data_IF_513484801188
#
_entry.id   IF_513484801188
#
_cell.length_a   1.000
_cell.length_b   1.000
_cell.length_c   1.000
_cell.angle_alpha   90.00
_cell.angle_beta   90.00
_cell.angle_gamma   90.00
#
_symmetry.space_group_name_H-M   'P 1'
#
loop_
_entity.id
_entity.type
_entity.pdbx_description
1 polymer ?
#
# COMPACT_ATOMS: atom_id res chain seq x y z
N UNK A 1 5.37 -59.16 75.24
CA UNK A 1 4.54 -58.96 73.63
C UNK A 1 3.72 -58.07 73.08
N UNK A 2 4.06 -56.54 73.00
CA UNK A 2 3.50 -55.46 72.91
C UNK A 2 2.85 -55.44 71.25
N UNK A 3 1.51 -55.91 70.67
CA UNK A 3 0.86 -55.52 69.74
C UNK A 3 0.72 -53.91 69.46
N UNK A 4 1.60 -53.48 68.53
CA UNK A 4 1.25 -51.83 68.39
C UNK A 4 0.21 -51.83 67.13
N UNK A 5 -1.14 -51.65 67.19
CA UNK A 5 -2.49 -51.48 66.64
C UNK A 5 -1.76 -50.37 65.96
N UNK A 6 -1.44 -50.79 64.17
CA UNK A 6 -1.50 -50.20 63.27
C UNK A 6 -2.77 -49.24 62.77
N UNK A 7 -4.00 -49.06 62.96
CA UNK A 7 -4.83 -48.21 62.56
C UNK A 7 -4.19 -46.84 62.85
N UNK A 8 -3.93 -46.47 63.15
CA UNK A 8 -3.60 -44.88 62.92
C UNK A 8 -2.62 -44.63 61.36
N UNK A 9 -1.89 -45.47 60.96
CA UNK A 9 -1.19 -44.93 59.55
C UNK A 9 -2.01 -44.81 58.31
N UNK A 10 -3.36 -45.51 58.19
CA UNK A 10 -4.42 -45.78 57.21
C UNK A 10 -4.68 -44.24 56.50
N UNK A 11 -5.50 -44.15 58.09
CA UNK A 11 -6.05 -42.34 58.05
C UNK A 11 -5.18 -41.23 57.43
N UNK A 12 -3.57 -41.54 57.99
CA UNK A 12 -2.95 -40.14 57.29
C UNK A 12 -2.38 -39.77 56.04
N UNK A 13 -1.98 -41.62 55.78
CA UNK A 13 -2.15 -41.78 53.94
C UNK A 13 -3.62 -41.40 53.02
N UNK A 14 -4.73 -41.45 53.47
CA UNK A 14 -6.15 -41.12 52.89
C UNK A 14 -6.10 -39.44 52.74
N UNK A 15 -5.64 -39.34 54.10
CA UNK A 15 -5.81 -37.37 54.05
C UNK A 15 -4.72 -36.78 53.17
N UNK A 16 -3.56 -37.03 53.26
CA UNK A 16 -2.23 -36.95 52.16
C UNK A 16 -2.52 -37.34 50.47
N UNK A 17 -3.15 -38.03 50.54
CA UNK A 17 -3.21 -38.80 49.27
C UNK A 17 -4.57 -36.93 48.87
N UNK A 18 -5.29 -36.99 48.93
CA UNK A 18 -6.90 -36.22 48.77
C UNK A 18 -6.21 -35.06 48.88
N UNK A 19 -4.98 -34.54 50.08
CA UNK A 19 -4.37 -33.42 49.86
C UNK A 19 -3.79 -32.95 48.62
N UNK A 20 -2.81 -34.02 48.05
CA UNK A 20 -2.13 -34.21 46.74
C UNK A 20 -2.88 -34.15 45.67
N UNK A 21 -4.55 -34.85 45.60
CA UNK A 21 -5.33 -34.78 44.67
C UNK A 21 -5.63 -33.12 44.15
N UNK A 22 -6.59 -32.86 45.28
CA UNK A 22 -6.67 -31.36 45.49
C UNK A 22 -5.71 -30.18 44.98
N UNK A 23 -4.47 -30.62 45.38
CA UNK A 23 -3.65 -29.52 44.93
C UNK A 23 -2.95 -29.73 43.46
N UNK A 24 -3.51 -31.12 42.77
CA UNK A 24 -3.19 -31.17 41.79
C UNK A 24 -4.26 -30.68 40.13
N UNK A 25 -5.23 -30.52 40.99
CA UNK A 25 -6.13 -29.96 40.27
C UNK A 25 -6.46 -29.19 40.55
N UNK A 26 -6.21 -28.06 41.34
CA UNK A 26 -5.80 -26.57 41.46
C UNK A 26 -4.84 -26.08 40.96
N UNK A 27 -4.07 -27.42 40.31
CA UNK A 27 -2.23 -26.49 39.53
C UNK A 27 -3.17 -26.25 38.37
N UNK A 28 -3.55 -27.42 37.83
CA UNK A 28 -4.55 -27.81 36.05
C UNK A 28 -5.89 -26.57 35.96
N UNK A 29 -6.22 -26.64 36.79
CA UNK A 29 -7.29 -25.37 37.00
C UNK A 29 -6.91 -24.04 36.84
N UNK A 30 -5.72 -23.99 37.71
CA UNK A 30 -4.85 -22.19 37.21
C UNK A 30 -4.02 -22.42 36.09
N UNK A 31 -3.76 -23.41 35.46
CA UNK A 31 -2.79 -23.42 34.16
C UNK A 31 -4.31 -23.73 32.93
N UNK A 32 -5.37 -23.96 32.70
CA UNK A 32 -6.47 -23.57 31.97
C UNK A 32 -6.70 -21.70 32.16
N UNK A 33 -6.85 -21.22 33.22
CA UNK A 33 -7.15 -19.71 32.91
C UNK A 33 -5.46 -19.12 33.02
N UNK A 34 -4.71 -19.68 32.99
CA UNK A 34 -3.33 -18.72 32.42
C UNK A 34 -3.20 -19.11 30.92
N UNK A 35 -3.02 -19.83 30.38
CA UNK A 35 -3.71 -20.18 28.97
C UNK A 35 -4.53 -19.34 28.25
N UNK A 36 -5.59 -19.51 28.86
CA UNK A 36 -7.17 -18.60 28.52
C UNK A 36 -6.38 -17.03 28.35
N UNK A 37 -5.69 -16.50 29.21
CA UNK A 37 -5.42 -15.22 29.67
C UNK A 37 -4.13 -14.86 28.52
N UNK A 38 -3.42 -15.84 28.32
CA UNK A 38 -2.48 -15.62 27.21
C UNK A 38 -2.95 -15.91 25.71
N UNK A 39 -3.47 -16.70 25.30
CA UNK A 39 -4.22 -16.55 24.03
C UNK A 39 -5.12 -14.90 23.84
N UNK A 40 -6.17 -14.51 24.94
CA UNK A 40 -7.22 -13.58 24.29
C UNK A 40 -5.52 -12.25 24.56
N UNK A 41 -4.38 -12.22 25.06
CA UNK A 41 -3.15 -11.36 25.12
C UNK A 41 -2.59 -11.69 23.42
N UNK A 42 -2.83 -12.70 22.83
CA UNK A 42 -1.89 -12.72 21.39
C UNK A 42 -3.15 -12.32 20.42
N UNK A 43 -4.52 -12.86 20.83
CA UNK A 43 -5.66 -12.12 19.94
C UNK A 43 -5.67 -10.73 20.06
N UNK A 44 -5.76 -10.08 21.30
CA UNK A 44 -5.77 -8.75 20.95
C UNK A 44 -4.78 -7.98 20.40
N UNK A 45 -3.47 -8.31 20.66
CA UNK A 45 -2.15 -7.99 19.90
C UNK A 45 -2.36 -7.93 18.23
N UNK A 46 -3.10 -9.12 17.71
CA UNK A 46 -2.87 -9.12 16.41
C UNK A 46 -4.64 -8.52 16.15
N UNK A 47 -5.41 -8.07 16.91
CA UNK A 47 -6.59 -7.19 16.45
C UNK A 47 -6.53 -5.66 16.65
N UNK A 48 -5.38 -5.18 17.59
CA UNK A 48 -4.78 -4.07 17.27
C UNK A 48 -4.01 -4.20 16.02
N UNK A 49 -2.81 -4.76 15.93
CA UNK A 49 -1.82 -4.64 14.77
C UNK A 49 -2.81 -4.66 13.50
N UNK A 50 -4.11 -5.70 13.18
CA UNK A 50 -4.48 -5.29 12.16
C UNK A 50 -5.42 -3.87 11.90
N UNK A 51 -5.66 -3.81 13.08
CA UNK A 51 -6.56 -2.57 12.93
C UNK A 51 -5.90 -0.95 12.87
N UNK A 52 -4.38 -1.42 13.30
CA UNK A 52 -3.54 -0.29 13.04
C UNK A 52 -2.79 -0.19 11.73
N UNK A 53 -2.95 -1.29 11.27
CA UNK A 53 -2.67 -1.50 9.76
C UNK A 53 -4.11 -0.87 9.15
N UNK A 54 -5.14 -1.21 9.38
CA UNK A 54 -6.26 -0.26 8.27
C UNK A 54 -6.20 0.86 8.48
N UNK A 55 -5.97 1.03 10.18
CA UNK A 55 -6.21 2.79 10.37
C UNK A 55 -5.15 3.67 9.02
N UNK A 56 -4.12 3.05 9.12
CA UNK A 56 -2.77 3.45 8.52
C UNK A 56 -2.80 3.38 6.31
N UNK A 57 -3.75 2.61 6.31
CA UNK A 57 -4.26 2.37 5.11
C UNK A 57 -4.95 3.43 4.51
N UNK A 58 -5.93 4.32 5.02
CA UNK A 58 -6.68 4.96 4.90
C UNK A 58 -6.04 6.60 4.60
N UNK A 59 -4.43 6.82 5.27
CA UNK A 59 -3.66 7.64 4.89
C UNK A 59 -3.07 8.07 3.46
N UNK A 60 -3.41 6.63 2.95
CA UNK A 60 -2.91 6.33 1.42
C UNK A 60 -3.90 6.41 0.85
N UNK A 61 -5.34 5.47 0.90
CA UNK A 61 -6.66 5.88 0.53
C UNK A 61 -7.16 7.61 0.08
N UNK A 62 -6.64 8.41 1.80
CA UNK A 62 -7.22 9.69 1.09
C UNK A 62 -6.14 10.66 0.04
N UNK A 63 -4.96 10.06 -0.25
CA UNK A 63 -3.87 11.25 -0.87
C UNK A 63 -3.70 11.78 0.44
N UNK A 64 -3.77 11.94 1.62
CA UNK A 64 -3.21 12.72 2.60
C UNK A 64 -1.14 11.96 2.83
N UNK A 65 -0.82 11.22 2.52
CA UNK A 65 0.53 10.73 2.29
C UNK A 65 1.40 11.47 1.29
N UNK A 66 0.50 11.59 0.00
CA UNK A 66 0.94 12.90 -1.17
C UNK A 66 1.22 14.48 -0.89
N UNK A 67 -0.01 14.96 -0.08
CA UNK A 67 -0.21 15.76 0.27
C UNK A 67 -0.36 15.98 1.91
N UNK A 68 0.31 16.36 2.86
CA UNK A 68 0.31 15.86 3.70
C UNK A 68 0.14 17.30 4.88
N UNK A 69 -0.02 18.10 4.43
CA UNK A 69 0.09 19.63 4.96
C UNK A 69 -1.61 20.08 4.50
N UNK A 70 -2.51 19.51 3.82
CA UNK A 70 -4.05 19.28 2.89
C UNK A 70 -4.48 18.92 4.43
N UNK A 71 -5.55 19.74 5.10
CA UNK A 71 -6.41 19.45 5.77
C UNK A 71 -7.62 18.82 5.49
N UNK A 72 -8.06 19.14 4.50
CA UNK A 72 -9.28 18.41 4.20
C UNK A 72 -8.42 16.86 3.88
N UNK A 73 -7.77 16.38 3.01
CA UNK A 73 -7.20 15.26 2.82
C UNK A 73 -6.74 14.94 4.34
N UNK A 74 -6.68 15.50 5.35
CA UNK A 74 -6.16 14.98 6.30
C UNK A 74 -7.69 14.48 7.48
N UNK A 75 -8.66 15.44 7.15
CA UNK A 75 -9.37 14.97 7.92
C UNK A 75 -10.51 13.63 6.88
N UNK A 76 -10.40 13.49 6.05
CA UNK A 76 -11.13 12.07 4.98
C UNK A 76 -10.28 11.14 5.48
N UNK A 77 -8.75 11.52 5.55
CA UNK A 77 -7.86 9.97 6.43
C UNK A 77 -8.50 9.80 7.66
N UNK A 78 -8.67 10.59 8.79
CA UNK A 78 -9.26 10.37 9.92
C UNK A 78 -10.64 9.50 9.90
N UNK A 79 -11.64 10.44 8.96
CA UNK A 79 -12.89 9.67 8.51
C UNK A 79 -12.83 7.89 8.30
N UNK A 80 -12.26 7.89 7.15
CA UNK A 80 -12.14 6.44 6.56
C UNK A 80 -11.10 5.48 7.59
N UNK A 81 -10.11 5.93 8.74
CA UNK A 81 -9.28 5.62 9.04
C UNK A 81 -10.01 4.61 10.31
N UNK A 82 -10.90 5.47 10.79
CA UNK A 82 -12.20 5.13 12.08
C UNK A 82 -13.26 3.89 11.44
N UNK A 83 -13.09 4.41 9.82
CA UNK A 83 -14.02 3.45 9.69
C UNK A 83 -13.90 2.17 9.00
N UNK A 84 -12.30 1.98 8.71
CA UNK A 84 -12.09 0.73 8.56
C UNK A 84 -11.30 0.04 10.02
N UNK A 85 -11.23 0.55 10.92
CA UNK A 85 -10.94 0.30 12.39
C UNK A 85 -12.20 -0.59 12.56
N UNK A 86 -13.17 0.42 12.84
CA UNK A 86 -14.35 -0.38 13.09
C UNK A 86 -14.69 -1.26 12.31
N UNK A 87 -14.33 -1.57 11.08
CA UNK A 87 -14.96 -3.15 10.14
C UNK A 87 -13.93 -4.21 10.35
N UNK A 88 -12.47 -3.34 10.84
CA UNK A 88 -11.64 -4.81 11.05
C UNK A 88 -12.19 -5.12 12.46
N UNK A 89 -12.17 -4.13 13.47
CA UNK A 89 -12.73 -4.95 15.14
C UNK A 89 -14.09 -5.60 15.09
N UNK A 90 -15.13 -5.44 14.26
CA UNK A 90 -16.27 -6.26 14.24
C UNK A 90 -16.03 -7.76 14.36
N UNK A 91 -14.91 -8.30 13.13
CA UNK A 91 -14.60 -9.20 12.75
C UNK A 91 -13.71 -10.05 13.81
N UNK A 92 -12.39 -9.37 14.21
CA UNK A 92 -11.32 -9.89 15.13
C UNK A 92 -12.36 -10.39 16.54
N UNK A 93 -11.84 -11.20 17.02
CA UNK A 93 -12.81 -11.85 18.35
C UNK A 93 -11.60 -11.55 19.26
N UNK A 94 -11.99 -11.33 20.36
CA UNK A 94 -10.74 -11.81 21.88
C UNK A 94 -11.21 -12.67 23.06
N UNK A 95 -11.38 -13.70 22.50
CA UNK A 95 -12.06 -14.99 23.90
C UNK A 95 -13.65 -14.83 23.22
N UNK A 96 -13.77 -14.94 22.20
CA UNK A 96 -15.12 -15.12 21.57
C UNK A 96 -16.00 -13.60 21.02
N UNK A 97 -15.54 -12.10 21.53
CA UNK A 97 -15.83 -11.42 21.68
C UNK A 97 -15.02 -10.42 20.67
N UNK A 98 -15.36 -9.10 20.26
CA UNK A 98 -15.06 -8.32 19.16
C UNK A 98 -14.02 -7.21 20.64
N UNK A 99 -13.09 -6.80 20.39
CA UNK A 99 -12.36 -5.78 21.39
C UNK A 99 -12.93 -4.33 21.02
N UNK A 100 -12.93 -3.99 22.38
CA UNK A 100 -13.14 -2.58 22.50
C UNK A 100 -12.10 -1.34 22.34
N UNK A 101 -12.29 0.07 21.46
CA UNK A 101 -11.20 0.82 21.44
C UNK A 101 -11.09 0.96 23.43
N UNK A 102 -9.70 1.64 23.35
CA UNK A 102 -9.85 2.16 24.69
C UNK A 102 -9.28 3.71 24.14
N UNK A 103 -10.25 4.42 24.42
CA UNK A 103 -10.08 6.43 24.20
C UNK A 103 -10.21 6.21 22.40
N UNK A 104 -9.80 7.39 21.97
CA UNK A 104 -9.69 7.20 20.47
C UNK A 104 -8.65 7.32 19.82
N UNK A 105 -8.59 6.99 18.62
CA UNK A 105 -7.64 6.49 17.85
C UNK A 105 -6.47 7.67 17.71
N UNK A 106 -5.49 7.45 17.90
CA UNK A 106 -4.46 8.89 18.03
C UNK A 106 -3.59 9.37 16.29
N UNK A 107 -4.39 10.65 15.77
CA UNK A 107 -3.75 10.15 14.29
C UNK A 107 -2.70 11.41 14.35
N UNK A 108 -1.50 11.29 13.86
CA UNK A 108 -0.44 12.36 13.86
C UNK A 108 0.39 12.52 12.24
N UNK A 109 -0.24 13.38 11.97
CA UNK A 109 0.88 13.79 10.69
C UNK A 109 1.84 14.48 10.92
N UNK A 110 2.52 15.04 12.33
CA UNK A 110 3.33 16.19 12.08
C UNK A 110 5.16 15.13 12.69
N UNK A 111 4.67 14.82 13.81
CA UNK A 111 5.89 14.15 14.56
C UNK A 111 7.03 13.26 13.30
N UNK A 112 6.65 12.67 12.67
CA UNK A 112 7.49 11.91 11.62
C UNK A 112 7.03 12.93 10.21
N UNK A 113 8.32 13.66 10.15
CA UNK A 113 7.72 14.47 9.02
C UNK A 113 7.46 13.32 7.72
N UNK A 114 6.10 14.18 7.25
CA UNK A 114 5.19 13.83 6.75
C UNK A 114 4.91 12.11 6.31
N UNK A 115 5.08 11.29 7.06
CA UNK A 115 4.72 9.70 7.12
C UNK A 115 3.80 9.64 8.23
N UNK A 116 2.40 9.80 8.27
CA UNK A 116 0.83 9.68 9.01
C UNK A 116 1.47 8.97 9.30
N UNK A 117 1.13 8.53 10.77
CA UNK A 117 1.27 7.87 12.08
C UNK A 117 -0.12 7.42 12.53
N UNK A 118 -0.53 6.03 13.04
CA UNK A 118 -1.67 5.87 13.85
C UNK A 118 -1.02 4.95 14.65
N UNK A 119 -1.87 5.62 16.00
CA UNK A 119 -1.65 4.74 17.45
C UNK A 119 -2.91 4.37 18.27
N UNK A 120 -3.22 3.19 18.08
CA UNK A 120 -4.39 2.14 18.41
C UNK A 120 -3.93 1.74 20.01
N UNK A 121 -5.21 1.83 20.68
CA UNK A 121 -4.90 1.08 22.10
C UNK A 121 -6.60 0.17 22.08
N UNK A 122 -6.69 -0.89 22.36
CA UNK A 122 -7.60 -1.60 22.40
C UNK A 122 -7.77 -2.14 23.93
N UNK A 123 -8.80 -2.45 24.21
CA UNK A 123 -9.14 -3.29 25.55
C UNK A 123 -9.98 -4.47 24.76
N UNK A 124 -10.17 -5.56 26.19
CA UNK A 124 -10.80 -6.28 26.19
C UNK A 124 -11.20 -6.43 27.79
N UNK A 125 -12.82 -6.90 28.39
CA UNK A 125 -12.94 -6.52 29.72
C UNK A 125 -13.60 -7.89 29.54
N UNK A 126 -14.09 -8.48 30.69
CA UNK A 126 -15.52 -9.63 31.08
C UNK A 126 -14.69 -11.04 30.07
N UNK A 127 -12.83 -11.32 30.26
CA UNK A 127 -12.80 -12.84 29.92
C UNK A 127 -13.00 -13.81 30.48
N UNK A 128 -13.20 -14.54 30.22
CA UNK A 128 -13.89 -16.26 30.55
C UNK A 128 -12.77 -16.33 31.75
N UNK A 129 -13.31 -16.77 33.06
CA UNK A 129 -12.38 -17.12 33.77
C UNK A 129 -12.71 -18.14 34.38
N UNK A 130 -12.25 -19.52 34.27
CA UNK A 130 -12.87 -20.71 34.61
C UNK A 130 -13.01 -21.08 36.63
N UNK A 131 -11.86 -20.97 37.08
CA UNK A 131 -11.47 -21.55 38.11
C UNK A 131 -10.57 -20.09 39.25
N UNK A 132 -10.11 -18.98 38.20
CA UNK A 132 -9.57 -17.83 39.69
C UNK A 132 -10.74 -17.47 39.80
N UNK A 133 -12.00 -17.62 39.42
CA UNK A 133 -13.82 -17.00 40.18
C UNK A 133 -13.34 -17.39 41.91
N UNK A 134 -12.55 -18.56 42.08
CA UNK A 134 -12.53 -18.94 43.53
C UNK A 134 -12.00 -18.07 44.32
N UNK A 135 -10.66 -17.55 43.44
CA UNK A 135 -10.42 -16.49 44.73
C UNK A 135 -10.61 -14.69 44.15
N UNK A 136 -10.80 -14.23 43.25
CA UNK A 136 -11.52 -13.25 42.37
C UNK A 136 -12.54 -13.12 41.30
N UNK A 137 -13.61 -12.03 42.25
CA UNK A 137 -14.90 -12.23 41.43
C UNK A 137 -14.51 -11.07 40.27
N UNK A 138 -13.47 -9.86 39.97
CA UNK A 138 -12.74 -9.37 39.29
C UNK A 138 -12.54 -9.96 37.16
N UNK A 139 -13.35 -10.12 37.03
CA UNK A 139 -13.01 -10.63 35.44
C UNK A 139 -11.39 -9.76 35.15
N UNK A 140 -10.83 -10.82 34.67
CA UNK A 140 -9.58 -10.10 33.91
C UNK A 140 -10.00 -9.24 32.45
N UNK A 141 -8.70 -7.88 32.37
CA UNK A 141 -8.97 -7.06 31.31
C UNK A 141 -7.87 -7.77 30.61
N UNK A 142 -7.61 -7.12 29.28
CA UNK A 142 -6.28 -7.51 28.54
C UNK A 142 -6.63 -6.05 27.74
N UNK A 143 -5.45 -5.69 27.13
CA UNK A 143 -5.22 -4.40 26.68
C UNK A 143 -3.76 -4.87 25.73
N UNK A 144 -4.32 -3.46 24.34
CA UNK A 144 -3.04 -4.49 23.50
C UNK A 144 -3.09 -2.82 22.70
N UNK A 145 -1.24 -2.30 22.35
CA UNK A 145 -1.11 -1.21 21.67
C UNK A 145 -0.39 -1.66 20.47
N UNK A 146 -1.26 -0.61 19.08
CA UNK A 146 -0.58 -0.79 18.17
C UNK A 146 -0.37 0.38 17.65
N UNK A 147 0.86 0.25 16.20
CA UNK A 147 1.09 2.02 15.98
C UNK A 147 1.71 1.19 14.67
N UNK A 148 0.94 2.19 13.40
CA UNK A 148 1.16 2.02 12.07
C UNK A 148 1.44 3.03 11.72
N UNK A 149 2.49 3.22 9.85
CA UNK A 149 2.99 4.19 9.86
C UNK A 149 2.62 4.20 8.02
N UNK A 150 1.83 5.17 7.18
CA UNK A 150 1.97 5.11 5.94
C UNK A 150 3.53 5.67 5.08
N UNK A 151 4.51 4.91 4.82
CA UNK A 151 5.45 5.67 4.53
C UNK A 151 5.24 6.29 3.10
N UNK A 152 5.70 7.17 3.07
CA UNK A 152 6.06 7.86 2.03
C UNK A 152 7.40 8.53 1.95
N UNK A 153 8.16 8.08 0.89
CA UNK A 153 9.95 8.47 0.82
C UNK A 153 10.08 9.91 0.60
N UNK A 154 8.92 10.70 -0.32
CA UNK A 154 9.06 11.95 -0.25
C UNK A 154 9.20 12.83 1.10
N UNK A 155 8.60 12.57 2.01
CA UNK A 155 8.00 13.32 3.20
C UNK A 155 9.47 12.88 4.47
N UNK A 156 10.30 11.88 4.04
CA UNK A 156 10.87 11.52 4.82
C UNK A 156 12.34 12.64 4.96
N UNK A 157 12.86 13.53 4.01
CA UNK A 157 13.38 14.41 3.98
C UNK A 157 14.27 15.43 5.32
N UNK A 158 13.14 14.85 6.25
CA UNK A 158 13.69 16.03 7.45
C UNK A 158 14.45 15.98 8.43
N UNK A 159 15.37 14.33 8.43
CA UNK A 159 15.71 13.63 9.36
C UNK A 159 17.52 13.08 8.89
N UNK A 160 18.28 14.11 8.27
CA UNK A 160 19.39 13.53 8.08
C UNK A 160 19.89 12.08 7.82
N UNK A 161 19.93 12.08 6.42
CA UNK A 161 20.71 10.92 5.65
C UNK A 161 20.38 9.48 5.09
N UNK A 162 18.94 9.31 6.32
CA UNK A 162 18.65 7.60 6.06
C UNK A 162 17.23 7.38 5.92
N UNK A 163 16.59 7.88 4.52
CA UNK A 163 15.52 7.28 4.31
C UNK A 163 16.00 5.73 3.50
N UNK A 164 14.61 5.32 3.92
CA UNK A 164 14.51 3.73 3.37
C UNK A 164 14.36 3.83 1.59
N UNK A 165 14.66 3.76 0.85
CA UNK A 165 14.30 3.59 -0.93
C UNK A 165 13.10 2.80 -0.91
N UNK A 166 12.39 3.13 -1.58
CA UNK A 166 11.24 1.97 -2.17
C UNK A 166 11.25 1.02 -3.80
N UNK A 167 11.04 0.20 -3.87
CA UNK A 167 11.10 -0.90 -4.62
C UNK A 167 9.55 -1.01 -5.00
N UNK A 168 8.45 -0.72 -5.42
CA UNK A 168 6.87 -0.89 -5.89
C UNK A 168 7.27 -2.08 -7.04
N UNK A 169 6.56 -3.37 -6.78
CA UNK A 169 5.90 -4.31 -7.53
C UNK A 169 4.95 -4.38 -8.19
N UNK A 170 4.94 -4.89 -9.71
CA UNK A 170 4.20 -4.93 -10.40
C UNK A 170 4.11 -3.06 -11.46
N UNK A 171 5.15 -2.56 -11.30
CA UNK A 171 5.30 -1.86 -12.12
C UNK A 171 4.77 -1.27 -13.43
N UNK A 172 3.90 -0.33 -13.93
CA UNK A 172 4.09 -0.88 -15.36
C UNK A 172 5.04 0.57 -16.34
N UNK A 173 5.51 -0.46 -18.01
CA UNK A 173 6.29 0.07 -17.97
C UNK A 173 6.20 1.57 -18.77
N UNK A 174 5.78 2.46 -18.25
CA UNK A 174 4.97 3.73 -18.78
C UNK A 174 5.99 4.48 -17.64
N UNK A 175 7.03 5.20 -18.59
CA UNK A 175 8.24 6.91 -17.64
C UNK A 175 7.65 7.73 -18.12
N UNK A 176 7.05 7.88 -17.00
CA UNK A 176 6.62 9.70 -16.81
C UNK A 176 7.38 10.64 -16.28
N UNK A 177 7.68 11.95 -17.26
CA UNK A 177 8.49 12.93 -16.86
C UNK A 177 7.86 13.56 -15.52
N UNK A 178 9.32 14.36 -14.89
CA UNK A 178 8.74 14.85 -13.76
C UNK A 178 8.30 16.61 -14.62
N UNK A 179 6.85 16.10 -15.03
CA UNK A 179 7.05 17.48 -15.28
C UNK A 179 5.10 17.55 -15.12
N UNK A 180 4.31 18.41 -14.87
CA UNK A 180 3.10 18.58 -14.63
C UNK A 180 2.63 18.52 -15.72
N UNK A 181 1.25 17.56 -15.83
CA UNK A 181 0.64 17.76 -17.47
C UNK A 181 -0.33 18.35 -17.27
N UNK A 182 -1.48 18.75 -16.69
CA UNK A 182 -2.23 19.61 -16.41
C UNK A 182 -1.91 21.44 -16.33
N UNK A 183 -0.68 21.52 -16.07
CA UNK A 183 -0.01 22.96 -16.36
C UNK A 183 1.20 23.09 -17.27
N UNK A 184 0.77 22.59 -18.18
CA UNK A 184 2.11 22.52 -19.62
C UNK A 184 3.44 22.11 -19.35
N UNK A 185 3.39 21.03 -18.10
CA UNK A 185 4.70 20.39 -18.00
C UNK A 185 5.09 21.84 -17.42
N UNK A 186 4.96 22.70 -16.95
CA UNK A 186 5.40 23.16 -15.16
C UNK A 186 4.81 23.89 -14.49
N UNK A 187 4.73 23.61 -13.29
CA UNK A 187 6.16 22.97 -12.15
C UNK A 187 6.14 21.81 -12.08
N UNK A 188 7.26 21.19 -12.01
CA UNK A 188 7.45 19.64 -11.74
C UNK A 188 6.28 19.14 -10.67
N UNK A 189 6.57 17.39 -11.11
CA UNK A 189 5.43 16.89 -10.11
C UNK A 189 6.50 16.41 -8.70
N UNK A 190 7.72 16.36 -8.97
CA UNK A 190 8.76 16.15 -7.88
C UNK A 190 9.72 17.44 -7.65
N UNK A 191 9.71 17.92 -6.19
CA UNK A 191 10.88 19.05 -6.58
C UNK A 191 11.87 18.33 -6.72
N UNK A 192 13.70 19.16 -6.61
CA UNK A 192 14.68 18.20 -6.73
C UNK A 192 14.91 18.12 -5.58
N UNK A 193 14.37 18.34 -4.06
CA UNK A 193 14.72 17.86 -3.15
C UNK A 193 14.13 15.91 -2.88
N UNK A 194 13.36 15.57 -3.58
CA UNK A 194 12.07 14.97 -3.64
C UNK A 194 10.80 15.36 -3.24
N UNK A 195 10.60 16.63 -2.42
CA UNK A 195 9.36 16.44 -2.10
C UNK A 195 7.99 16.32 -3.52
N UNK A 196 7.11 16.25 -3.25
CA UNK A 196 5.62 16.35 -3.85
C UNK A 196 5.71 18.05 -4.27
N UNK A 197 5.57 18.04 -5.17
CA UNK A 197 5.38 19.74 -5.60
C UNK A 197 4.74 20.39 -5.06
N UNK A 198 4.47 21.66 -4.16
CA UNK A 198 3.15 22.80 -3.83
C UNK A 198 2.14 22.50 -5.20
N UNK A 199 0.64 22.32 -4.93
CA UNK A 199 -0.20 22.19 -5.82
C UNK A 199 0.01 21.18 -6.83
N UNK A 200 0.62 20.24 -7.05
CA UNK A 200 0.22 18.85 -7.90
C UNK A 200 -0.83 17.98 -6.56
N UNK A 201 -1.97 17.94 -7.50
CA UNK A 201 -2.95 17.22 -6.96
C UNK A 201 -3.76 16.38 -6.90
N UNK A 202 -3.89 15.15 -5.97
CA UNK A 202 -4.68 13.99 -5.83
C UNK A 202 -5.75 14.35 -6.61
N UNK A 203 -6.05 13.22 -6.91
CA UNK A 203 -7.42 13.18 -7.81
C UNK A 203 -8.32 13.86 -9.07
N UNK A 204 -6.44 14.43 -9.58
CA UNK A 204 -6.54 15.12 -10.91
C UNK A 204 -6.54 14.15 -12.21
N UNK A 205 -6.91 14.00 -13.10
CA UNK A 205 -7.73 13.38 -14.21
C UNK A 205 -6.73 13.71 -15.25
N UNK A 206 -5.65 14.08 -15.76
CA UNK A 206 -4.28 13.76 -16.60
C UNK A 206 -4.80 13.05 -17.35
N UNK A 207 -4.28 13.41 -19.40
CA UNK A 207 -4.52 12.85 -20.05
C UNK A 207 -3.07 12.62 -20.90
N UNK A 208 -2.46 11.42 -20.78
CA UNK A 208 -0.95 11.54 -21.39
C UNK A 208 -1.22 10.71 -22.66
N UNK A 209 -0.17 11.18 -23.90
CA UNK A 209 0.16 10.73 -24.88
C UNK A 209 1.31 9.42 -24.38
N UNK A 210 1.29 8.75 -25.77
CA UNK A 210 2.05 8.40 -26.58
C UNK A 210 3.10 8.94 -27.06
N UNK A 211 4.35 9.30 -27.04
CA UNK A 211 5.43 9.78 -27.98
C UNK A 211 5.08 11.25 -28.13
N UNK A 212 5.91 12.13 -28.46
CA UNK A 212 5.85 13.56 -29.29
C UNK A 212 4.83 13.51 -30.23
N UNK A 213 3.91 12.51 -30.60
CA UNK A 213 3.16 12.43 -31.78
C UNK A 213 2.18 13.85 -31.58
N UNK A 214 2.23 14.52 -32.46
CA UNK A 214 1.07 15.76 -32.18
C UNK A 214 -0.24 15.41 -32.34
N UNK A 215 -0.96 15.87 -30.88
CA UNK A 215 -2.47 15.50 -30.44
C UNK A 215 -3.31 16.08 -31.62
N UNK A 216 -3.16 17.02 -32.81
CA UNK A 216 -3.96 16.96 -33.72
C UNK A 216 -3.42 15.86 -35.16
N UNK A 217 -3.16 15.30 -35.49
CA UNK A 217 -2.94 14.75 -36.04
C UNK A 217 -2.93 13.33 -36.45
N UNK A 218 -3.77 13.25 -37.52
CA UNK A 218 -4.27 11.65 -38.05
C UNK A 218 -2.98 10.37 -37.89
N UNK A 219 -3.38 9.36 -37.97
CA UNK A 219 -2.62 8.47 -37.53
C UNK A 219 -1.37 7.65 -38.10
N UNK A 220 -0.63 9.31 -38.31
CA UNK A 220 0.97 8.79 -38.82
C UNK A 220 1.83 9.75 -37.60
N UNK A 221 2.17 9.18 -36.48
CA UNK A 221 3.35 9.66 -36.17
C UNK A 221 4.63 9.63 -37.61
N UNK A 222 5.18 10.95 -37.44
CA UNK A 222 6.12 10.98 -38.45
C UNK A 222 7.83 9.95 -38.03
N UNK A 223 8.37 9.78 -38.94
CA UNK A 223 9.59 8.94 -38.80
C UNK A 223 10.07 9.40 -37.28
N UNK A 224 10.42 8.40 -36.19
CA UNK A 224 11.06 8.22 -35.29
C UNK A 224 12.06 9.76 -35.25
N UNK A 225 11.75 10.87 -34.26
CA UNK A 225 12.76 11.27 -34.63
C UNK A 225 14.03 10.77 -32.99
N UNK A 226 15.33 10.79 -33.86
CA UNK A 226 16.38 10.34 -33.35
C UNK A 226 17.18 11.11 -33.33
N UNK A 227 17.40 12.00 -32.32
CA UNK A 227 17.76 11.40 -31.25
C UNK A 227 16.21 12.38 -30.79
N UNK A 228 15.18 12.24 -29.76
CA UNK A 228 14.23 12.79 -29.32
C UNK A 228 14.36 14.35 -29.16
N UNK A 229 14.02 15.32 -29.65
CA UNK A 229 14.18 16.40 -28.91
C UNK A 229 14.52 16.41 -27.30
N UNK A 230 16.23 17.24 -26.93
CA UNK A 230 16.10 17.36 -25.55
C UNK A 230 15.17 17.05 -24.67
N UNK A 231 15.32 16.64 -23.35
CA UNK A 231 14.11 16.27 -22.34
C UNK A 231 13.05 16.67 -22.83
N UNK A 232 11.51 15.68 -23.07
CA UNK A 232 10.11 15.92 -23.48
C UNK A 232 9.86 17.36 -22.61
N UNK A 233 9.81 18.66 -23.54
CA UNK A 233 9.09 19.63 -23.21
C UNK A 233 8.25 20.26 -22.85
N UNK A 234 7.28 19.00 -22.54
CA UNK A 234 5.48 19.41 -22.01
C UNK A 234 5.22 18.24 -21.06
N UNK A 235 4.60 17.91 -20.13
CA UNK A 235 4.31 16.89 -19.48
C UNK A 235 3.14 15.99 -19.64
N UNK A 236 2.91 15.78 -20.56
CA UNK A 236 1.91 15.40 -21.30
C UNK A 236 2.17 14.09 -21.74
N UNK A 237 3.63 13.84 -21.82
CA UNK A 237 3.83 12.42 -23.05
C UNK A 237 4.74 11.35 -21.67
N UNK A 238 4.25 10.20 -22.10
CA UNK A 238 4.84 8.97 -21.15
C UNK A 238 5.66 8.60 -22.45
N UNK A 239 6.88 7.58 -22.10
CA UNK A 239 8.05 7.18 -22.71
C UNK A 239 7.39 5.61 -22.17
N UNK A 240 7.39 4.45 -22.91
CA UNK A 240 7.64 3.50 -23.18
C UNK A 240 8.91 2.64 -22.19
N UNK A 241 8.93 1.80 -21.55
CA UNK A 241 10.67 1.92 -21.29
C UNK A 241 10.72 0.34 -21.72
N UNK A 242 12.13 -0.39 -22.24
CA UNK A 242 12.48 -1.22 -22.27
C UNK A 242 12.53 -2.11 -21.23
N UNK A 243 11.64 -3.54 -21.38
CA UNK A 243 11.69 -4.53 -20.59
C UNK A 243 11.75 -5.75 -21.08
N UNK A 244 12.27 -6.59 -20.48
CA UNK A 244 12.06 -7.99 -20.63
C UNK A 244 11.44 -8.84 -19.86
N UNK A 245 10.52 -9.61 -19.94
CA UNK A 245 9.62 -10.22 -19.06
C UNK A 245 10.33 -11.20 -18.64
N UNK A 246 9.80 -11.14 -17.23
CA UNK A 246 9.85 -12.26 -15.75
C UNK A 246 8.73 -13.04 -16.15
N UNK A 247 9.01 -14.63 -16.49
CA UNK A 247 7.88 -14.94 -16.87
C UNK A 247 7.22 -16.14 -15.60
N UNK A 248 7.49 -15.78 -14.42
CA UNK A 248 7.01 -15.51 -13.08
C UNK A 248 6.30 -15.36 -12.73
N UNK A 249 5.35 -14.51 -13.65
CA UNK A 249 4.58 -13.21 -13.07
C UNK A 249 2.74 -13.53 -13.23
N UNK A 250 1.89 -13.17 -12.66
CA UNK A 250 0.55 -13.10 -12.95
C UNK A 250 0.10 -12.53 -14.05
N UNK A 251 -0.41 -13.15 -15.06
CA UNK A 251 -1.20 -12.84 -16.06
C UNK A 251 -2.59 -13.12 -16.30
N UNK A 252 -3.20 -12.32 -16.60
CA UNK A 252 -5.16 -12.32 -17.05
C UNK A 252 -4.84 -13.35 -18.21
N UNK A 253 -6.14 -13.45 -18.74
CA UNK A 253 -6.56 -14.75 -19.64
C UNK A 253 -6.41 -14.06 -20.87
N UNK A 254 -6.48 -12.81 -21.15
CA UNK A 254 -6.26 -11.82 -22.11
C UNK A 254 -5.15 -11.59 -23.12
N UNK A 255 -3.79 -12.10 -21.96
CA UNK A 255 -2.53 -11.44 -22.49
C UNK A 255 -2.08 -12.06 -23.86
N UNK A 256 -1.21 -10.72 -24.02
CA UNK A 256 -0.73 -10.47 -25.48
C UNK A 256 0.49 -11.34 -25.69
N UNK A 257 1.10 -11.24 -26.97
CA UNK A 257 2.34 -11.93 -27.28
C UNK A 257 3.66 -11.27 -27.16
N UNK A 258 3.51 -9.98 -26.96
CA UNK A 258 5.17 -9.31 -26.69
C UNK A 258 5.48 -9.41 -25.15
N UNK A 259 6.85 -9.30 -25.14
CA UNK A 259 7.63 -8.85 -23.45
C UNK A 259 6.65 -7.65 -23.22
N UNK A 260 6.39 -6.55 -24.01
CA UNK A 260 6.22 -5.05 -23.73
C UNK A 260 4.53 -5.37 -22.99
N UNK A 261 3.90 -5.52 -24.29
CA UNK A 261 2.08 -6.14 -24.43
C UNK A 261 2.22 -6.98 -22.73
N UNK A 262 2.76 -8.02 -22.44
CA UNK A 262 2.80 -8.45 -21.01
C UNK A 262 3.53 -8.00 -19.96
N UNK A 263 3.99 -6.97 -20.07
CA UNK A 263 5.02 -6.30 -19.18
C UNK A 263 3.79 -5.53 -18.39
N UNK A 264 2.82 -5.01 -19.20
CA UNK A 264 1.51 -3.89 -19.24
C UNK A 264 0.35 -4.84 -18.68
N UNK A 265 -0.14 -5.81 -18.82
CA UNK A 265 -1.02 -6.96 -18.61
C UNK A 265 -0.84 -7.69 -17.18
N UNK A 266 0.64 -8.16 -17.43
CA UNK A 266 1.20 -8.86 -16.00
C UNK A 266 1.88 -8.31 -14.78
N UNK A 267 1.79 -8.76 -13.71
CA UNK A 267 2.36 -8.40 -12.69
C UNK A 267 3.90 -8.47 -12.93
N UNK A 268 4.79 -7.80 -13.74
CA UNK A 268 5.78 -7.77 -13.68
C UNK A 268 7.01 -7.19 -12.54
N UNK A 269 7.82 -8.16 -12.38
CA UNK A 269 9.08 -8.17 -11.34
C UNK A 269 10.31 -7.00 -11.39
N UNK A 270 10.36 -6.66 -12.88
CA UNK A 270 11.24 -6.04 -13.27
C UNK A 270 11.71 -4.72 -11.93
N UNK A 271 13.02 -4.32 -11.80
CA UNK A 271 12.85 -3.88 -10.31
C UNK A 271 13.40 -2.16 -10.96
N UNK A 272 12.47 -1.26 -10.78
CA UNK A 272 12.32 -0.27 -10.93
C UNK A 272 12.57 0.20 -9.05
N UNK A 273 14.05 0.84 -9.12
CA UNK A 273 14.11 0.63 -7.91
C UNK A 273 14.43 2.85 -7.89
N UNK A 274 14.16 3.45 -6.56
CA UNK A 274 14.67 4.65 -6.29
C UNK A 274 15.64 4.93 -6.22
N UNK A 275 16.32 5.99 -6.78
CA UNK A 275 17.23 6.67 -5.96
C UNK A 275 18.87 6.03 -6.52
N UNK A 276 19.32 6.45 -8.09
CA UNK A 276 20.15 5.71 -8.47
C UNK A 276 20.33 5.57 -9.78
N UNK A 277 21.64 5.34 -10.65
CA UNK A 277 21.24 4.78 -12.21
C UNK A 277 20.97 3.83 -11.71
N UNK A 278 19.74 3.54 -12.19
CA UNK A 278 19.24 2.12 -12.52
C UNK A 278 19.82 1.51 -13.47
N UNK A 279 20.38 0.49 -13.73
CA UNK A 279 20.63 -0.26 -14.67
C UNK A 279 19.78 -0.42 -16.04
N UNK A 280 18.34 -0.66 -15.57
CA UNK A 280 17.37 -1.10 -16.56
C UNK A 280 16.17 -0.40 -16.52
N UNK A 281 16.31 0.89 -16.23
CA UNK A 281 15.54 1.87 -16.45
C UNK A 281 16.02 2.57 -17.90
N UNK A 282 16.15 1.79 -18.87
CA UNK A 282 16.36 2.56 -20.63
C UNK A 282 15.14 2.36 -21.38
N UNK A 283 14.92 3.86 -21.81
CA UNK A 283 14.09 4.16 -22.55
C UNK A 283 15.15 3.90 -23.97
N UNK A 284 14.20 2.83 -24.54
CA UNK A 284 14.69 2.40 -26.23
C UNK A 284 13.80 3.82 -26.87
N UNK A 285 14.04 4.80 -26.76
CA UNK A 285 14.01 5.90 -27.78
C UNK A 285 13.54 5.39 -29.24
N UNK A 286 13.99 4.24 -29.87
CA UNK A 286 14.05 3.81 -30.63
C UNK A 286 12.44 3.38 -31.23
N UNK A 287 12.30 3.05 -30.22
CA UNK A 287 11.19 2.33 -30.19
C UNK A 287 9.51 3.10 -30.74
N UNK A 288 9.51 3.79 -31.60
CA UNK A 288 8.78 4.77 -31.17
C UNK A 288 8.13 4.01 -33.01
N UNK A 289 6.51 4.01 -33.00
CA UNK A 289 5.75 3.32 -34.15
C UNK A 289 4.54 2.35 -33.80
N UNK A 290 3.81 2.02 -35.04
CA UNK A 290 2.55 1.33 -34.59
C UNK A 290 2.63 0.55 -33.97
N UNK A 291 3.69 -0.31 -33.80
CA UNK A 291 3.10 -1.42 -32.98
C UNK A 291 3.22 -1.00 -31.85
N UNK A 292 4.01 -0.23 -30.91
CA UNK A 292 4.34 0.11 -29.64
C UNK A 292 2.44 0.36 -29.30
N UNK A 293 2.00 1.05 -30.15
CA UNK A 293 0.61 1.96 -29.92
C UNK A 293 -0.23 0.56 -29.79
N UNK A 294 -0.21 -0.30 -30.72
CA UNK A 294 -1.08 -1.38 -30.47
C UNK A 294 -1.03 -2.38 -29.25
N UNK A 295 0.78 -2.46 -28.93
CA UNK A 295 0.53 -3.22 -27.52
C UNK A 295 -0.02 -2.54 -26.54
N UNK A 296 0.18 -1.37 -26.41
CA UNK A 296 0.34 -0.13 -25.55
C UNK A 296 -1.56 -0.26 -25.21
N UNK A 297 -2.05 -0.22 -26.15
CA UNK A 297 -3.91 -0.15 -26.22
C UNK A 297 -4.50 -1.87 -26.12
N UNK A 298 -4.55 -2.63 -26.44
CA UNK A 298 -4.46 -4.04 -26.05
C UNK A 298 -3.61 -4.47 -25.35
N UNK A 299 -2.57 -4.15 -24.36
CA UNK A 299 -2.11 -4.10 -22.77
C UNK A 299 -2.86 -3.66 -22.24
N UNK A 300 -3.39 -2.35 -22.47
CA UNK A 300 -3.89 -1.53 -21.00
C UNK A 300 -5.56 -2.09 -21.49
N UNK A 301 -6.65 -2.13 -22.18
CA UNK A 301 -7.27 -3.52 -22.47
C UNK A 301 -7.54 -4.21 -22.22
N UNK A 302 -6.74 -5.03 -21.72
CA UNK A 302 -6.52 -6.33 -21.27
C UNK A 302 -6.26 -6.27 -19.74
N UNK A 303 -5.66 -5.39 -18.82
CA UNK A 303 -5.31 -5.29 -17.93
C UNK A 303 -6.48 -4.57 -17.40
N UNK A 304 -7.34 -3.37 -18.01
CA UNK A 304 -8.22 -2.65 -17.35
C UNK A 304 -9.90 -3.57 -17.75
N UNK A 305 -9.84 -4.94 -18.17
CA UNK A 305 -11.01 -5.57 -18.90
C UNK A 305 -11.83 -4.85 -19.62
N UNK A 306 -11.41 -4.05 -20.30
CA UNK A 306 -12.65 -3.19 -21.44
C UNK A 306 -13.14 -3.89 -21.85
N UNK A 307 -14.26 -3.99 -22.40
CA UNK A 307 -15.00 -2.78 -22.35
C UNK A 307 -15.74 -2.91 -20.97
N UNK A 308 -15.56 -3.67 -20.03
CA UNK A 308 -16.28 -3.69 -18.64
C UNK A 308 -15.41 -3.44 -17.54
N UNK A 309 -14.64 -2.47 -17.70
CA UNK A 309 -13.57 -2.20 -16.88
C UNK A 309 -14.23 -1.05 -15.31
N UNK A 310 -13.47 -0.97 -14.80
CA UNK A 310 -14.11 -0.55 -13.48
C UNK A 310 -14.20 0.60 -13.34
N UNK A 311 -15.07 1.58 -12.56
CA UNK A 311 -15.33 2.77 -12.52
C UNK A 311 -14.92 3.27 -11.04
N UNK A 312 -14.07 4.62 -11.23
CA UNK A 312 -13.22 5.69 -10.39
C UNK A 312 -14.81 6.61 -9.98
N UNK A 313 -14.84 6.98 -9.15
CA UNK A 313 -16.26 7.64 -8.85
C UNK A 313 -15.03 8.84 -7.61
N UNK A 314 -15.10 9.86 -8.39
CA UNK A 314 -14.17 10.98 -7.54
C UNK A 314 -14.98 12.47 -7.60
N UNK A 315 -16.38 12.31 -7.56
CA UNK A 315 -17.09 13.94 -7.39
C UNK A 315 -17.15 14.14 -5.95
N UNK A 316 -17.34 13.56 -4.78
CA UNK A 316 -16.76 14.07 -3.42
C UNK A 316 -15.56 14.01 -2.85
N UNK A 317 -14.44 13.92 -3.72
CA UNK A 317 -13.02 13.96 -3.63
C UNK A 317 -13.24 15.20 -3.11
N UNK A 318 -12.58 16.26 -2.48
CA UNK A 318 -11.58 15.71 -1.19
C UNK A 318 -12.45 15.81 0.26
N UNK A 319 -14.17 15.55 -0.20
CA UNK A 319 -15.14 15.91 1.14
C UNK A 319 -15.12 14.64 1.69
N UNK A 320 -15.30 13.61 0.38
CA UNK A 320 -15.42 12.00 0.56
C UNK A 320 -14.31 11.25 -0.07
N UNK A 321 -14.22 10.06 0.10
CA UNK A 321 -13.32 9.13 0.01
C UNK A 321 -13.71 9.06 -1.79
N UNK A 322 -12.65 8.77 -3.28
CA UNK A 322 -12.72 8.47 -4.09
C UNK A 322 -13.37 6.83 -4.28
N UNK A 323 -14.26 6.69 -5.10
CA UNK A 323 -14.94 5.28 -4.49
C UNK A 323 -14.40 4.45 -6.06
N UNK A 324 -14.40 3.25 -5.82
CA UNK A 324 -14.13 2.19 -6.88
C UNK A 324 -15.36 1.20 -7.16
N UNK A 325 -15.96 1.03 -8.06
CA UNK A 325 -17.21 0.28 -8.93
C UNK A 325 -16.34 -1.05 -9.54
N UNK A 326 -16.33 -2.13 -8.90
CA UNK A 326 -15.95 -3.24 -10.06
C UNK A 326 -17.27 -3.15 -10.77
N UNK A 327 -16.81 -3.37 -11.95
CA UNK A 327 -17.84 -4.06 -13.05
C UNK A 327 -17.84 -5.11 -13.97
N UNK A 328 -16.81 -5.86 -13.62
CA UNK A 328 -16.58 -7.53 -13.95
C UNK A 328 -16.43 -8.17 -13.02
N UNK A 329 -17.06 -9.83 -13.37
CA UNK A 329 -16.70 -10.86 -11.90
C UNK A 329 -17.03 -10.79 -11.03
N UNK A 330 -17.19 -11.47 -9.66
CA UNK A 330 -17.80 -11.93 -8.44
C UNK A 330 -18.21 -10.47 -7.44
N UNK A 331 -17.44 -9.74 -8.15
CA UNK A 331 -18.01 -8.45 -7.19
C UNK A 331 -18.39 -7.03 -7.85
N UNK A 332 -19.02 -7.28 -9.29
CA UNK A 332 -19.96 -6.11 -10.11
C UNK A 332 -20.86 -5.61 -9.42
N UNK A 333 -21.03 -4.69 -9.36
CA UNK A 333 -21.77 -3.35 -8.66
C UNK A 333 -21.48 -3.00 -7.33
N UNK A 334 -20.17 -3.71 -6.89
CA UNK A 334 -19.85 -3.32 -5.21
C UNK A 334 -18.64 -2.92 -5.53
N UNK A 335 -18.74 -1.92 -4.16
CA UNK A 335 -17.49 -0.99 -3.79
C UNK A 335 -16.48 -1.75 -3.36
N UNK A 336 -15.38 -1.37 -3.88
CA UNK A 336 -14.11 -2.72 -4.25
C UNK A 336 -12.82 -1.84 -3.76
N UNK A 337 -11.50 -2.04 -2.89
CA UNK A 337 -10.75 -1.12 -2.56
C UNK A 337 -9.37 -1.44 -3.59
N UNK A 338 -9.62 -2.49 -4.20
CA UNK A 338 -8.49 -3.05 -5.22
C UNK A 338 -9.18 -2.79 -6.98
N UNK A 339 -8.78 -3.18 -7.55
CA UNK A 339 -8.93 -2.99 -9.08
C UNK A 339 -7.14 -3.20 -9.98
N UNK A 340 -8.01 -3.70 -11.48
CA UNK A 340 -6.44 -3.86 -12.53
C UNK A 340 -6.52 -2.36 -13.23
N UNK A 341 -7.56 -1.14 -12.94
CA UNK A 341 -7.49 -0.26 -13.40
C UNK A 341 -6.01 0.44 -12.70
N UNK A 342 -5.68 0.18 -11.42
CA UNK A 342 -4.85 0.88 -10.41
C UNK A 342 -3.05 0.42 -10.66
N UNK A 343 -2.34 1.42 -11.18
CA UNK A 343 -1.36 0.94 -11.45
C UNK A 343 -0.20 1.97 -11.02
N UNK A 344 0.88 1.78 -10.93
CA UNK A 344 2.30 2.03 -10.48
C UNK A 344 2.92 2.53 -11.63
N UNK A 345 3.26 3.87 -12.01
CA UNK A 345 4.04 4.10 -13.09
C UNK A 345 5.40 5.00 -12.29
N UNK A 346 6.93 4.99 -12.93
CA UNK A 346 8.11 5.39 -12.69
C UNK A 346 8.07 6.98 -12.85
N UNK A 347 8.43 7.45 -12.68
CA UNK A 347 8.31 9.19 -12.55
C UNK A 347 10.47 9.15 -12.51
N UNK A 348 10.49 9.62 -14.08
CA UNK A 348 11.59 10.10 -14.11
C UNK A 348 12.77 11.06 -14.34
N UNK A 349 13.45 11.89 -14.03
CA UNK A 349 13.94 13.31 -14.12
C UNK A 349 14.30 13.48 -15.75
N UNK A 350 13.41 14.21 -16.27
CA UNK A 350 13.41 14.66 -17.53
C UNK A 350 15.32 15.58 -17.75
N UNK A 351 15.53 16.06 -16.93
CA UNK A 351 16.61 16.67 -16.88
C UNK A 351 18.30 16.17 -17.06
N UNK A 352 17.94 14.43 -16.92
CA UNK A 352 19.45 13.68 -16.85
C UNK A 352 19.27 12.21 -17.52
N UNK A 353 18.45 13.03 -18.56
CA UNK A 353 18.01 11.90 -19.60
C UNK A 353 19.58 11.69 -20.48
N UNK A 354 19.99 10.53 -20.22
CA UNK A 354 21.19 10.00 -21.57
C UNK A 354 20.70 9.61 -22.84
N UNK A 355 20.83 10.90 -23.99
CA UNK A 355 20.43 10.56 -25.03
C UNK A 355 21.21 9.97 -26.09
N UNK A 356 22.21 9.24 -25.39
CA UNK A 356 23.14 8.36 -26.15
C UNK A 356 22.85 6.43 -25.95
N UNK A 357 22.41 6.65 -24.26
CA UNK A 357 22.26 5.15 -24.38
C UNK A 357 20.45 5.20 -23.61
N UNK A 358 20.13 6.05 -23.68
CA UNK A 358 18.34 6.13 -23.78
C UNK A 358 18.12 5.73 -22.01
N UNK A 359 18.69 5.74 -21.12
CA UNK A 359 19.01 6.00 -19.97
C UNK A 359 18.61 7.03 -18.60
N UNK A 360 17.43 6.61 -18.26
CA UNK A 360 16.79 7.76 -17.91
C UNK A 360 16.99 7.25 -15.69
N UNK A 361 17.01 8.28 -14.74
CA UNK A 361 17.25 8.03 -13.55
C UNK A 361 15.61 8.06 -12.98
N UNK A 362 15.22 7.63 -12.10
CA UNK A 362 13.78 7.10 -11.30
C UNK A 362 13.79 7.53 -10.53
N UNK A 363 13.49 8.78 -10.41
CA UNK A 363 13.12 9.68 -9.16
C UNK A 363 11.50 9.70 -8.30
N UNK A 364 10.84 8.77 -8.56
CA UNK A 364 9.74 8.19 -8.10
C UNK A 364 8.65 7.77 -8.55
N UNK A 365 7.64 7.71 -7.93
CA UNK A 365 6.39 6.68 -8.45
C UNK A 365 5.17 7.45 -8.77
N UNK A 366 4.73 7.37 -9.14
CA UNK A 366 2.98 7.68 -9.42
C UNK A 366 2.08 6.54 -9.38
N UNK A 367 1.26 6.69 -8.87
CA UNK A 367 -0.13 5.73 -8.35
C UNK A 367 -1.44 6.01 -9.38
N UNK A 368 -2.11 5.92 -10.04
CA UNK A 368 -2.76 5.93 -11.13
C UNK A 368 -4.30 5.33 -11.61
N UNK A 369 -5.01 5.27 -11.47
CA UNK A 369 -6.23 4.84 -11.94
C UNK A 369 -6.46 4.92 -13.79
N UNK A 370 -6.46 4.14 -14.10
CA UNK A 370 -6.17 3.88 -15.81
C UNK A 370 -8.33 3.69 -16.42
N UNK A 371 -8.85 5.20 -16.49
CA UNK A 371 -9.90 4.62 -17.48
C UNK A 371 -10.39 4.70 -18.48
N UNK A 372 -9.24 4.72 -19.17
CA UNK A 372 -9.80 4.50 -21.06
C UNK A 372 -8.19 4.65 -21.64
N UNK A 373 -7.74 3.92 -22.49
CA UNK A 373 -6.76 3.81 -23.46
C UNK A 373 -7.75 4.04 -25.24
N UNK A 374 -6.73 5.33 -25.72
CA UNK A 374 -7.31 5.43 -27.27
C UNK A 374 -6.64 4.62 -27.74
N UNK A 375 -6.74 3.65 -28.79
CA UNK A 375 -6.06 3.05 -29.65
C UNK A 375 -5.00 3.90 -30.80
N UNK A 376 -6.24 4.60 -31.66
CA UNK A 376 -5.84 5.19 -32.44
C UNK A 376 -4.32 6.56 -32.04
N UNK A 377 -4.40 7.00 -31.03
CA UNK A 377 -3.65 7.96 -30.84
C UNK A 377 -2.35 7.47 -29.45
N UNK A 378 -2.53 6.35 -28.89
CA UNK A 378 -1.61 6.05 -27.72
C UNK A 378 -2.15 6.81 -26.45
N UNK A 379 -3.50 7.58 -26.14
CA UNK A 379 -3.69 8.00 -25.45
C UNK A 379 -4.04 7.68 -24.23
N UNK A 380 -3.70 7.98 -22.81
CA UNK A 380 -4.09 7.09 -21.65
C UNK A 380 -4.98 8.49 -21.10
N UNK A 381 -6.42 7.89 -20.07
CA UNK A 381 -6.69 8.83 -19.41
C UNK A 381 -6.43 8.63 -18.21
N UNK A 382 -6.01 8.73 -17.24
CA UNK A 382 -6.21 8.37 -15.62
C UNK A 382 -6.89 9.80 -14.89
N UNK A 383 -6.75 9.03 -13.30
CA UNK A 383 -6.83 9.81 -12.19
C UNK A 383 -5.50 9.41 -11.63
N UNK A 384 -5.08 10.63 -10.34
CA UNK A 384 -3.60 10.56 -9.94
C UNK A 384 -4.57 9.80 -8.50
N UNK A 385 -3.87 9.07 -7.95
CA UNK A 385 -4.37 8.33 -6.48
C UNK A 385 -3.51 9.13 -5.57
N UNK A 386 -1.89 9.08 -5.45
CA UNK A 386 -0.74 9.38 -4.82
C UNK A 386 0.76 9.14 -5.50
N UNK A 387 1.12 9.92 -5.02
CA UNK A 387 2.66 10.66 -5.89
C UNK A 387 3.55 10.05 -4.71
N UNK A 388 5.10 9.32 -5.10
CA UNK A 388 5.89 9.30 -4.16
C UNK A 388 7.37 9.47 -4.50
N UNK A 389 8.02 10.28 -4.34
CA UNK A 389 9.25 10.67 -4.60
C UNK A 389 10.28 9.80 -4.11
N UNK A 390 11.96 9.47 -4.56
CA UNK A 390 12.80 8.91 -4.00
C UNK A 390 13.74 9.46 -3.00
N UNK A 391 13.40 10.78 -2.37
CA UNK A 391 14.11 11.65 -2.08
C UNK A 391 15.16 11.72 -2.31
N UNK A 392 16.01 13.22 -2.25
CA UNK A 392 17.89 13.04 -2.31
C UNK A 392 18.66 12.40 -2.38
N UNK A 393 18.55 11.13 -1.50
CA UNK A 393 19.95 10.31 -0.70
C UNK A 393 19.30 8.87 -1.02
N UNK A 394 19.42 8.13 -1.96
CA UNK A 394 18.98 6.89 -1.89
C UNK A 394 20.21 6.44 -0.17
N UNK A 395 19.21 5.68 0.99
CA UNK A 395 20.43 5.35 1.89
C UNK A 395 20.56 3.95 1.07
N UNK A 396 21.72 3.41 2.08
CA UNK A 396 22.12 2.32 1.80
C UNK A 396 21.12 1.54 2.29
N UNK A 397 20.24 1.34 2.93
CA UNK A 397 19.04 0.27 3.24
C UNK A 397 18.82 -0.46 2.06
N UNK A 398 17.98 -1.74 2.40
CA UNK A 398 17.45 -2.88 1.38
C UNK A 398 16.12 -1.80 1.63
N UNK A 399 15.69 -1.99 0.60
CA UNK A 399 14.18 -0.99 -0.42
C UNK A 399 13.21 -1.92 0.65
N UNK A 400 12.14 -0.99 0.89
CA UNK A 400 10.85 -1.04 1.24
C UNK A 400 10.00 -1.60 -0.08
N UNK A 401 9.79 -3.22 -0.14
CA UNK A 401 8.87 -3.62 -1.42
C UNK A 401 7.70 -4.05 -0.72
N UNK A 402 6.46 -3.20 -0.72
CA UNK A 402 5.09 -3.46 -0.55
C UNK A 402 5.10 -4.44 -0.84
N UNK A 403 3.87 -5.31 -0.55
CA UNK A 403 3.52 -7.00 -1.00
C UNK A 403 2.14 -6.33 -2.11
N UNK A 404 1.83 -5.01 -2.43
CA UNK A 404 0.78 -4.79 -3.61
C UNK A 404 1.40 -3.61 -4.33
N UNK A 405 0.93 -3.15 -5.51
CA UNK A 405 1.10 -2.26 -6.46
C UNK A 405 1.07 -1.26 -5.65
N UNK A 406 0.79 -0.33 -4.36
CA UNK A 406 0.96 0.77 -4.20
C UNK A 406 2.50 0.81 -4.02
N UNK A 407 2.71 2.08 -3.88
CA UNK A 407 4.11 2.61 -3.91
C UNK A 407 4.67 3.21 -2.22
N UNK A 408 2.80 3.27 -1.69
CA UNK A 408 3.31 3.51 -0.63
C UNK A 408 3.21 2.49 0.25
N UNK A 409 3.98 2.15 0.68
CA UNK A 409 3.81 1.42 2.07
C UNK A 409 3.09 1.49 3.13
N UNK A 410 2.27 0.55 3.95
CA UNK A 410 1.73 0.62 5.47
C UNK A 410 2.72 -0.38 6.38
N UNK A 411 3.29 0.06 7.44
CA UNK A 411 3.95 -1.04 8.28
C UNK A 411 3.70 -0.74 9.52
N UNK A 412 3.86 -1.69 10.34
CA UNK A 412 3.62 -1.73 12.04
C UNK A 412 5.18 -0.65 12.70
N UNK A 413 5.08 -0.15 13.08
CA UNK A 413 6.23 0.18 14.01
C UNK A 413 6.18 0.42 15.44
N UNK A 414 7.29 -0.19 15.99
CA UNK A 414 7.73 -0.05 17.07
C UNK A 414 8.28 0.94 17.86
N UNK A 415 8.19 1.49 19.27
CA UNK A 415 8.83 2.33 20.21
C UNK A 415 10.46 1.87 20.18
#
# INVERSE_FOLDING_TARGET
>A
MITRSRSGERGQTIVLVALSIVSLLAMGALAIDVVTLYTARSEIQRAADAAALAGAKAFVDSGSTSDPNNASLQTLARSMGTAFINAILAENKVGGVPPVLLGTPVYDFTTHPGNPLITITLKRTDLPIFFARIWSRAAPTVTAVARAEAYNASNSQANTGNFIPIAPKCVKPFLVPNLDPNRGGAPYILLPNGAVAPGFSVGEGPTWWHDPCNPGGGSTCGPPIVPPPSPPSTGDYYFPAQVTRNASNLCPSCKGSSDFEQSIECCDFNAYSCGGNVPNASIDLTLTGNTFRQDIHQGLQCLINMPSQDTLDASYFPSGPMQITANSGPQSGKLVSTSSSIVTLPIFDNTTLNTATGQVTVIGFLQAFVWDVNGASGQVQMSILNVVGCGNNPGAGSPVSGGGISPIPVRLVHD
#
